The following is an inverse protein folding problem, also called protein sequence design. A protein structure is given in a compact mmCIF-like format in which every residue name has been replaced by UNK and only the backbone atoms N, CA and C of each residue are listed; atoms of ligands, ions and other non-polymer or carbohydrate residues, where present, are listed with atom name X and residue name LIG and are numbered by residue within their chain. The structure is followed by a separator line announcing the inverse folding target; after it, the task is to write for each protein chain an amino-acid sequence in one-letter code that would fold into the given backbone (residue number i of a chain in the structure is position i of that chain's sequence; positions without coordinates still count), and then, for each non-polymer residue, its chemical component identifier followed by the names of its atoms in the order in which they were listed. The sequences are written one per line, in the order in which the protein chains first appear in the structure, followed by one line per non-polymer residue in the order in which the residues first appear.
data_IF_188514953333
#
_entry.id   IF_188514953333
#
_cell.length_a   1.000
_cell.length_b   1.000
_cell.length_c   1.000
_cell.angle_alpha   90.00
_cell.angle_beta   90.00
_cell.angle_gamma   90.00
#
_symmetry.space_group_name_H-M   'P 1'
#
loop_
_entity.id
_entity.type
_entity.pdbx_description
1 polymer ?
#
# COMPACT_ATOMS: atom_id res chain seq x y z
N UNK A 1 -1.61 -17.60 13.56
CA UNK A 1 -1.93 -17.20 11.93
C UNK A 1 -3.23 -16.01 12.11
N UNK A 2 -3.32 -15.04 11.60
CA UNK A 2 -4.94 -14.28 11.68
C UNK A 2 -5.99 -15.26 10.94
N UNK A 3 -7.19 -15.33 11.80
CA UNK A 3 -7.70 -16.20 10.90
C UNK A 3 -8.41 -15.49 9.21
N UNK A 4 -8.20 -14.38 9.02
CA UNK A 4 -8.45 -13.71 8.30
C UNK A 4 -7.90 -14.27 6.51
N UNK A 5 -6.29 -14.64 7.19
CA UNK A 5 -5.05 -14.90 5.98
C UNK A 5 -6.01 -16.28 5.83
N UNK A 6 -6.05 -17.32 6.56
CA UNK A 6 -6.64 -18.87 6.30
C UNK A 6 -7.83 -18.38 5.24
N UNK A 7 -8.91 -17.46 5.23
CA UNK A 7 -9.93 -17.69 4.17
C UNK A 7 -9.44 -17.28 2.28
N UNK A 8 -8.78 -16.12 2.65
CA UNK A 8 -8.18 -15.28 1.24
C UNK A 8 -7.20 -16.62 0.78
N UNK A 9 -6.51 -17.59 1.43
CA UNK A 9 -5.62 -18.86 0.91
C UNK A 9 -6.71 -19.50 0.62
N UNK A 10 -7.88 -20.40 0.75
CA UNK A 10 -8.86 -21.22 0.64
C UNK A 10 -9.57 -21.01 -0.11
N UNK A 11 -9.94 -18.86 -0.25
CA UNK A 11 -10.32 -18.64 -1.91
C UNK A 11 -9.47 -18.31 -3.01
N UNK A 12 -8.29 -18.75 -2.74
CA UNK A 12 -7.22 -19.10 -3.86
C UNK A 12 -6.95 -20.92 -3.70
N UNK A 13 -7.93 -21.15 -3.80
CA UNK A 13 -7.96 -22.85 -4.21
C UNK A 13 -6.63 -23.14 -5.17
N UNK A 14 -6.08 -24.11 -5.23
CA UNK A 14 -5.01 -24.65 -5.74
C UNK A 14 -3.51 -23.92 -5.59
N UNK A 15 -3.55 -22.48 -5.60
CA UNK A 15 -2.26 -22.06 -5.65
C UNK A 15 -1.47 -22.32 -4.21
N UNK A 16 -0.40 -23.70 -3.72
CA UNK A 16 0.45 -24.38 -3.01
C UNK A 16 1.32 -22.93 -2.66
N UNK A 17 1.36 -21.97 -2.09
CA UNK A 17 1.92 -20.95 -1.17
C UNK A 17 3.34 -21.62 -0.63
N UNK A 18 4.32 -21.95 -1.11
CA UNK A 18 5.28 -22.97 0.03
C UNK A 18 6.35 -21.32 0.67
N UNK A 19 6.25 -21.07 1.66
CA UNK A 19 7.09 -20.05 2.04
C UNK A 19 8.86 -19.50 1.52
N UNK A 20 9.35 -19.40 2.22
CA UNK A 20 10.94 -19.48 1.87
C UNK A 20 11.77 -20.13 2.93
N UNK A 21 11.32 -20.61 3.66
CA UNK A 21 11.91 -21.37 4.88
C UNK A 21 12.11 -22.92 4.82
N UNK A 22 11.66 -23.51 3.53
CA UNK A 22 12.16 -24.55 3.17
C UNK A 22 13.30 -24.63 2.05
N UNK A 23 14.75 -24.61 2.09
CA UNK A 23 15.28 -25.09 1.05
C UNK A 23 14.75 -26.07 0.27
N UNK A 24 14.02 -25.26 -1.01
CA UNK A 24 13.43 -26.41 -2.29
C UNK A 24 14.36 -27.29 -2.68
N UNK A 25 14.42 -28.17 -1.76
CA UNK A 25 15.66 -29.67 -2.64
C UNK A 25 15.14 -30.27 -3.43
N UNK A 26 13.55 -30.09 -4.28
CA UNK A 26 12.54 -30.81 -4.97
C UNK A 26 13.18 -30.42 -6.91
N UNK A 27 14.12 -29.32 -6.82
CA UNK A 27 14.21 -28.99 -8.58
C UNK A 27 15.86 -28.68 -8.75
N UNK A 28 16.12 -29.19 -9.59
CA UNK A 28 17.60 -28.66 -9.74
C UNK A 28 17.91 -27.46 -10.71
N UNK A 29 19.12 -26.43 -10.02
CA UNK A 29 18.71 -24.84 -10.14
C UNK A 29 18.38 -24.48 -11.55
N UNK A 30 18.27 -25.66 -12.42
CA UNK A 30 18.56 -24.91 -14.04
C UNK A 30 16.70 -25.26 -14.57
N UNK A 31 16.24 -26.06 -13.91
CA UNK A 31 14.47 -25.98 -13.74
C UNK A 31 14.05 -25.39 -12.87
N UNK A 32 14.13 -24.29 -12.14
CA UNK A 32 13.06 -23.39 -11.51
C UNK A 32 11.68 -22.66 -12.85
N UNK A 33 10.69 -23.27 -12.74
CA UNK A 33 10.13 -21.87 -13.48
C UNK A 33 9.30 -21.59 -11.97
N UNK A 34 10.11 -20.31 -12.34
CA UNK A 34 10.42 -19.00 -11.61
C UNK A 34 9.02 -18.21 -12.34
N UNK A 35 7.79 -18.26 -11.16
CA UNK A 35 6.38 -17.68 -11.44
C UNK A 35 7.37 -15.81 -11.62
N UNK A 36 6.94 -15.61 -13.18
CA UNK A 36 7.54 -14.45 -13.60
C UNK A 36 6.74 -13.09 -12.28
N UNK A 37 6.28 -13.39 -11.81
CA UNK A 37 5.44 -12.88 -10.45
C UNK A 37 4.65 -13.62 -9.13
N UNK A 38 5.79 -13.08 -8.05
CA UNK A 38 5.31 -13.78 -6.67
C UNK A 38 3.98 -13.82 -6.17
N UNK A 39 3.53 -15.14 -5.48
CA UNK A 39 1.96 -15.31 -5.10
C UNK A 39 1.44 -14.32 -4.66
N UNK A 40 1.90 -12.84 -3.48
CA UNK A 40 0.78 -12.17 -3.23
C UNK A 40 0.91 -11.01 -4.48
N UNK A 41 1.92 -11.01 -5.24
CA UNK A 41 2.02 -10.00 -6.41
C UNK A 41 0.94 -10.12 -7.44
N UNK A 42 0.71 -11.50 -7.62
CA UNK A 42 -0.32 -12.17 -8.14
C UNK A 42 -1.76 -11.91 -8.22
N UNK A 43 -1.62 -11.92 -6.82
CA UNK A 43 -2.97 -11.37 -6.05
C UNK A 43 -3.33 -10.10 -6.45
N UNK A 44 -2.30 -9.16 -5.92
CA UNK A 44 -2.61 -8.12 -5.90
C UNK A 44 -2.94 -7.50 -7.60
N UNK A 45 -2.20 -8.00 -8.82
CA UNK A 45 -2.21 -7.65 -9.65
C UNK A 45 -3.66 -7.90 -10.06
N UNK A 46 -4.81 -8.74 -9.52
CA UNK A 46 -6.39 -9.12 -9.89
C UNK A 46 -6.76 -7.69 -9.24
N UNK A 47 -6.43 -6.95 -8.15
CA UNK A 47 -6.73 -5.48 -7.89
C UNK A 47 -6.06 -4.34 -8.80
N UNK A 48 -5.14 -4.44 -9.32
CA UNK A 48 -4.88 -3.13 -10.30
C UNK A 48 -5.65 -3.34 -12.00
N UNK A 49 -5.80 -4.58 -12.64
CA UNK A 49 -5.94 -4.69 -13.75
C UNK A 49 -7.45 -4.85 -14.12
N UNK A 50 -7.91 -4.08 -14.66
CA UNK A 50 -9.19 -4.03 -15.15
C UNK A 50 -9.71 -4.97 -15.77
N UNK A 51 -10.95 -5.73 -15.20
CA UNK A 51 -11.29 -7.08 -15.36
C UNK A 51 -10.98 -8.09 -14.39
N UNK A 52 -9.71 -7.79 -13.50
CA UNK A 52 -8.87 -8.73 -12.63
C UNK A 52 -8.30 -10.04 -13.10
N UNK A 53 -7.94 -10.58 -11.88
CA UNK A 53 -6.99 -11.77 -13.13
C UNK A 53 -7.23 -12.58 -13.69
N UNK A 54 -9.00 -12.90 -13.60
CA UNK A 54 -9.50 -13.86 -15.06
C UNK A 54 -9.23 -13.02 -16.41
N UNK A 55 -9.10 -11.77 -16.44
CA UNK A 55 -9.12 -11.76 -17.52
C UNK A 55 -7.51 -11.98 -18.10
N UNK A 56 -6.38 -11.53 -17.30
CA UNK A 56 -4.74 -12.16 -16.87
C UNK A 56 -4.80 -13.60 -17.82
N UNK A 57 -5.72 -14.34 -16.87
CA UNK A 57 -5.55 -15.66 -16.67
C UNK A 57 -6.01 -15.88 -18.54
N UNK A 58 -6.94 -15.29 -18.72
CA UNK A 58 -7.11 -15.55 -20.05
C UNK A 58 -6.23 -15.38 -21.26
N UNK A 59 -5.53 -14.19 -21.32
CA UNK A 59 -4.32 -13.51 -21.80
C UNK A 59 -3.12 -13.88 -21.49
N UNK A 60 -2.91 -15.14 -20.87
CA UNK A 60 -1.55 -15.50 -20.23
C UNK A 60 -0.09 -15.23 -20.67
N UNK A 61 -0.26 -15.62 -21.97
CA UNK A 61 1.39 -15.21 -23.17
C UNK A 61 0.80 -14.24 -23.32
N UNK A 62 0.16 -13.10 -23.87
CA UNK A 62 0.43 -11.76 -23.66
C UNK A 62 1.19 -11.23 -22.28
N UNK A 63 0.26 -11.56 -21.33
CA UNK A 63 0.66 -10.67 -20.04
C UNK A 63 2.06 -11.52 -19.81
N UNK A 64 2.63 -12.46 -19.61
CA UNK A 64 3.98 -13.18 -19.76
C UNK A 64 5.10 -12.27 -20.92
N UNK A 65 4.48 -12.05 -21.94
CA UNK A 65 5.46 -11.04 -23.41
C UNK A 65 5.55 -9.55 -22.97
N UNK A 66 4.57 -8.75 -22.34
CA UNK A 66 4.52 -7.54 -21.54
C UNK A 66 5.34 -7.45 -20.46
N UNK A 67 5.36 -8.40 -19.19
CA UNK A 67 5.88 -8.39 -18.00
C UNK A 67 7.93 -8.53 -18.70
N UNK A 68 8.19 -9.84 -19.28
CA UNK A 68 8.90 -9.69 -19.94
C UNK A 68 9.83 -8.55 -20.61
N UNK A 69 9.05 -8.01 -21.71
CA UNK A 69 9.45 -6.76 -22.51
C UNK A 69 9.77 -5.67 -21.37
N UNK A 70 8.75 -5.44 -20.39
CA UNK A 70 8.97 -4.56 -18.77
C UNK A 70 10.21 -4.50 -18.25
N UNK A 71 10.69 -5.94 -17.75
CA UNK A 71 11.96 -6.12 -17.25
C UNK A 71 13.07 -5.76 -18.29
N UNK A 72 12.84 -6.25 -19.45
CA UNK A 72 14.46 -6.06 -20.34
C UNK A 72 14.09 -5.12 -21.14
N UNK A 73 13.30 -3.94 -20.84
CA UNK A 73 13.71 -2.60 -21.56
C UNK A 73 13.00 -1.46 -21.00
N UNK A 74 12.15 -1.66 -20.28
CA UNK A 74 11.76 -0.27 -19.18
C UNK A 74 12.74 -0.08 -18.07
N UNK A 75 12.22 -1.57 -17.47
CA UNK A 75 12.80 -1.44 -16.01
C UNK A 75 14.53 -1.16 -16.44
N UNK A 76 15.28 -0.97 -16.82
CA UNK A 76 16.05 -0.70 -17.19
C UNK A 76 16.63 0.55 -16.93
N UNK A 77 15.21 1.63 -17.51
CA UNK A 77 15.43 3.01 -18.15
C UNK A 77 15.01 3.21 -16.29
N UNK A 78 14.18 2.80 -15.87
CA UNK A 78 13.61 3.28 -14.40
C UNK A 78 14.79 2.98 -12.93
N UNK A 79 15.58 1.83 -13.41
CA UNK A 79 16.57 1.77 -12.57
C UNK A 79 17.62 3.12 -12.27
N UNK A 80 17.89 3.47 -13.30
CA UNK A 80 18.68 4.70 -13.38
C UNK A 80 18.05 6.02 -12.38
N UNK A 81 16.84 6.21 -12.41
CA UNK A 81 15.54 6.91 -11.91
C UNK A 81 15.72 6.58 -10.42
N UNK A 82 15.69 5.31 -10.40
CA UNK A 82 15.61 4.93 -8.79
C UNK A 82 16.96 4.91 -7.81
N UNK A 83 17.50 4.72 -8.44
CA UNK A 83 19.21 4.85 -7.99
C UNK A 83 18.86 6.33 -7.35
N UNK A 84 18.63 7.29 -7.59
CA UNK A 84 18.20 8.77 -7.51
C UNK A 84 17.60 8.66 -6.74
N UNK A 85 15.72 8.35 -6.43
CA UNK A 85 15.12 8.62 -5.26
C UNK A 85 15.04 7.68 -4.04
N UNK A 86 16.03 6.17 -4.39
CA UNK A 86 16.43 5.87 -3.17
C UNK A 86 17.73 6.48 -2.38
N UNK A 87 18.51 6.75 -2.96
CA UNK A 87 19.92 7.56 -2.97
C UNK A 87 19.94 8.68 -1.90
N UNK A 88 18.68 9.04 -1.76
CA UNK A 88 18.47 10.72 -1.00
C UNK A 88 18.56 10.13 0.75
N UNK A 89 18.50 8.85 0.64
CA UNK A 89 18.68 8.33 2.75
C UNK A 89 20.05 8.93 3.11
N UNK A 90 20.10 9.93 3.91
CA UNK A 90 21.56 10.29 3.92
C UNK A 90 22.44 8.61 4.79
N UNK A 91 23.12 8.61 4.53
CA UNK A 91 24.54 7.87 4.58
C UNK A 91 24.01 7.82 6.14
N UNK A 92 23.72 6.79 6.86
CA UNK A 92 24.08 6.82 8.31
C UNK A 92 25.49 6.86 8.60
N UNK A 93 25.62 7.81 9.21
CA UNK A 93 27.51 8.34 9.23
C UNK A 93 28.22 7.10 10.27
N UNK A 94 27.16 6.25 10.94
CA UNK A 94 28.20 5.17 11.89
C UNK A 94 27.68 3.77 11.08
N UNK A 95 27.36 3.62 9.59
CA UNK A 95 27.14 2.47 8.72
C UNK A 95 28.08 2.39 7.94
N UNK A 96 28.80 2.09 7.92
CA UNK A 96 30.04 2.33 6.45
C UNK A 96 30.31 0.55 5.73
N UNK A 97 29.29 -0.47 6.01
CA UNK A 97 29.01 -1.66 5.55
C UNK A 97 28.37 -1.13 4.40
N UNK A 98 28.34 -1.50 3.01
CA UNK A 98 27.87 -1.76 1.85
C UNK A 98 26.74 -2.96 1.72
N UNK A 99 27.51 -3.70 2.59
CA UNK A 99 25.89 -4.95 2.97
C UNK A 99 24.55 -4.41 3.86
N UNK A 100 25.14 -3.59 4.53
CA UNK A 100 23.82 -3.01 5.63
C UNK A 100 22.93 -2.56 4.73
N UNK A 101 23.61 -1.52 3.58
CA UNK A 101 22.16 -1.01 2.83
C UNK A 101 21.53 -1.89 2.05
N UNK A 102 22.88 -3.00 1.41
CA UNK A 102 21.93 -3.74 0.24
C UNK A 102 21.07 -4.76 1.40
N UNK A 103 21.15 -5.08 2.62
CA UNK A 103 19.86 -5.72 3.27
C UNK A 103 18.75 -5.13 3.39
N UNK A 104 19.15 -3.77 3.85
CA UNK A 104 17.79 -2.82 4.32
C UNK A 104 16.98 -3.07 3.04
N UNK A 105 17.13 -2.60 1.59
CA UNK A 105 16.61 -2.74 0.56
C UNK A 105 16.22 -4.05 0.12
N UNK A 106 16.49 -5.04 0.30
CA UNK A 106 16.66 -6.88 0.34
C UNK A 106 15.19 -6.98 1.20
N UNK A 107 15.15 -6.21 2.68
CA UNK A 107 13.61 -6.04 3.77
C UNK A 107 12.89 -6.38 2.78
N UNK A 108 13.32 -4.70 2.29
CA UNK A 108 11.92 -3.77 1.52
C UNK A 108 11.30 -4.71 0.44
N UNK A 109 11.96 -5.56 -0.17
CA UNK A 109 11.60 -6.32 -1.49
C UNK A 109 10.46 -7.79 -1.02
N UNK A 110 10.94 -7.96 0.27
CA UNK A 110 10.76 -9.08 0.94
C UNK A 110 9.14 -9.10 1.78
N UNK A 111 8.90 -7.71 1.95
CA UNK A 111 7.89 -7.69 2.35
C UNK A 111 6.59 -7.73 1.56
N UNK A 112 5.47 -8.49 1.92
CA UNK A 112 4.71 -9.09 1.42
C UNK A 112 3.43 -7.15 0.97
N UNK A 113 3.82 -7.39 -0.33
CA UNK A 113 2.69 -5.84 -0.52
C UNK A 113 1.41 -6.29 -0.61
N UNK A 114 0.61 -7.58 -0.65
CA UNK A 114 -0.55 -7.59 -0.52
C UNK A 114 -0.96 -7.11 1.14
N UNK A 115 -0.31 -7.77 2.16
CA UNK A 115 -0.46 -7.59 3.84
C UNK A 115 0.19 -6.06 4.23
N UNK A 116 -0.62 -5.01 4.62
CA UNK A 116 0.66 -4.04 5.24
C UNK A 116 0.02 -3.88 6.41
N UNK A 117 1.27 -4.75 7.66
CA UNK A 117 0.59 -5.24 8.99
C UNK A 117 -0.15 -3.72 9.65
N UNK A 118 0.85 -2.36 9.58
CA UNK A 118 0.43 -0.93 10.00
C UNK A 118 -0.75 -0.66 9.71
N UNK A 119 -0.98 -1.19 8.52
CA UNK A 119 -2.17 -0.56 7.82
C UNK A 119 -3.75 -1.16 8.18
N UNK A 120 -3.67 -2.27 8.73
CA UNK A 120 -4.55 -3.39 9.48
C UNK A 120 -4.99 -2.88 10.32
N UNK A 121 -3.51 -3.04 11.50
CA UNK A 121 -3.35 -2.57 12.72
C UNK A 121 -4.65 -0.98 13.06
N UNK A 122 -4.05 -0.36 11.60
CA UNK A 122 -4.74 1.47 11.72
C UNK A 122 -6.08 1.02 11.58
N UNK A 123 -6.97 0.12 10.98
CA UNK A 123 -7.84 -0.41 10.33
C UNK A 123 -8.75 -1.07 11.93
N UNK A 124 -8.14 -1.81 12.39
CA UNK A 124 -8.65 -2.52 13.40
C UNK A 124 -8.63 -1.32 14.84
N UNK A 125 -8.04 -0.55 14.90
CA UNK A 125 -7.80 0.66 16.19
C UNK A 125 -9.12 1.53 15.70
N UNK A 126 -9.10 1.44 14.85
CA UNK A 126 -10.65 2.45 14.38
C UNK A 126 -11.62 1.96 14.45
N UNK A 127 -12.02 0.70 14.14
CA UNK A 127 -13.07 -0.26 13.85
C UNK A 127 -13.49 -0.34 15.75
N UNK A 128 -12.63 -0.03 16.57
CA UNK A 128 -12.90 -0.34 18.03
C UNK A 128 -13.11 0.92 18.71
N UNK A 129 -12.67 2.35 18.12
CA UNK A 129 -12.99 4.01 18.81
C UNK A 129 -14.25 4.23 17.89
N UNK A 130 -14.84 3.65 16.86
CA UNK A 130 -15.58 3.66 16.43
C UNK A 130 -17.14 3.55 17.35
N UNK A 131 -17.16 2.76 18.36
CA UNK A 131 -17.61 2.13 19.26
C UNK A 131 -17.76 2.59 20.65
N UNK A 132 -17.23 3.49 21.17
CA UNK A 132 -16.98 4.26 22.40
C UNK A 132 -17.19 5.79 21.45
N UNK A 133 -16.93 6.37 20.59
CA UNK A 133 -16.80 7.97 19.82
C UNK A 133 -18.37 8.27 19.95
N UNK A 134 -19.14 9.17 20.55
CA UNK A 134 -19.94 10.23 19.80
C UNK A 134 -19.62 11.46 19.14
N UNK A 135 -19.55 11.86 17.98
CA UNK A 135 -19.36 13.00 17.74
C UNK A 135 -19.76 14.75 18.34
N UNK A 136 -18.98 14.78 18.82
CA UNK A 136 -19.32 16.21 19.23
C UNK A 136 -19.33 17.13 17.76
N UNK A 137 -20.16 18.07 17.70
CA UNK A 137 -20.42 18.79 16.45
C UNK A 137 -19.44 20.03 16.73
N UNK A 138 -19.63 20.67 15.38
CA UNK A 138 -19.30 22.22 14.98
C UNK A 138 -19.78 22.88 16.12
N UNK A 139 -20.93 22.73 17.14
CA UNK A 139 -21.53 24.33 18.07
C UNK A 139 -22.07 24.90 16.40
N UNK A 140 -21.89 26.35 16.98
CA UNK A 140 -22.45 27.34 16.12
C UNK A 140 -21.18 28.05 14.46
N UNK A 141 -19.79 26.88 14.67
CA UNK A 141 -18.90 27.16 14.14
C UNK A 141 -19.25 26.41 11.98
N UNK A 142 -18.89 27.88 11.52
CA UNK A 142 -19.30 26.72 9.81
C UNK A 142 -18.12 26.07 9.70
N UNK A 143 -19.24 25.07 8.84
CA UNK A 143 -18.07 23.71 8.72
C UNK A 143 -17.25 23.88 7.27
N UNK A 144 -17.80 24.71 6.82
CA UNK A 144 -16.76 24.72 5.75
C UNK A 144 -16.23 25.68 6.01
N UNK A 145 -15.70 26.62 6.77
CA UNK A 145 -14.82 27.55 7.35
C UNK A 145 -13.72 26.40 8.12
N UNK A 146 -14.06 25.21 8.91
CA UNK A 146 -13.66 24.47 9.29
C UNK A 146 -12.31 23.67 8.60
N UNK A 147 -13.53 23.21 7.64
CA UNK A 147 -12.49 22.17 6.28
C UNK A 147 -11.20 23.33 5.65
N UNK A 148 -12.09 24.55 5.81
CA UNK A 148 -10.85 25.47 5.03
C UNK A 148 -9.67 25.49 5.97
N UNK A 149 -9.65 25.73 6.90
CA UNK A 149 -8.47 25.80 8.17
C UNK A 149 -7.97 24.72 8.21
N UNK A 150 -8.42 23.38 8.22
CA UNK A 150 -8.02 22.05 7.90
C UNK A 150 -6.99 21.87 6.78
N UNK A 151 -7.54 22.15 5.83
CA UNK A 151 -7.03 22.28 4.47
C UNK A 151 -5.53 23.35 4.39
N UNK A 152 -5.56 24.39 4.99
CA UNK A 152 -4.82 25.11 5.01
C UNK A 152 -3.12 24.52 6.45
N UNK A 153 -3.85 24.19 7.44
CA UNK A 153 -3.32 22.97 8.28
C UNK A 153 -2.14 21.81 7.55
N UNK A 154 -3.28 21.27 6.76
CA UNK A 154 -2.90 20.01 6.44
C UNK A 154 -2.91 19.96 4.96
N UNK A 155 -2.20 20.83 4.30
CA UNK A 155 -2.65 20.69 3.00
C UNK A 155 -3.01 19.29 2.14
N UNK A 156 -3.15 19.50 0.60
CA UNK A 156 -3.13 18.09 -0.18
C UNK A 156 -1.72 17.03 -0.15
N UNK A 157 -0.74 17.59 -0.44
CA UNK A 157 0.85 17.31 -0.37
C UNK A 157 1.23 17.79 1.15
N UNK A 158 1.39 16.83 2.33
CA UNK A 158 1.39 16.92 3.42
C UNK A 158 2.64 16.47 3.85
N UNK A 159 3.17 17.00 5.22
CA UNK A 159 4.35 16.19 6.21
C UNK A 159 3.67 15.97 6.99
N UNK A 160 4.63 14.97 8.18
CA UNK A 160 4.33 14.15 9.40
C UNK A 160 3.82 14.99 10.19
N UNK A 161 4.49 16.63 10.47
CA UNK A 161 4.15 17.68 11.21
C UNK A 161 2.61 18.44 10.84
N UNK A 162 2.37 18.34 9.19
CA UNK A 162 1.20 18.79 9.56
C UNK A 162 0.14 17.85 9.67
N UNK A 163 -0.06 16.50 9.49
CA UNK A 163 -0.94 15.41 10.23
C UNK A 163 -0.85 15.61 11.28
N UNK A 164 0.27 15.91 12.39
CA UNK A 164 0.01 16.40 13.94
C UNK A 164 -0.79 17.25 13.99
N UNK A 165 -0.71 18.06 13.45
CA UNK A 165 -0.95 19.66 14.06
C UNK A 165 -2.61 19.79 13.04
N UNK A 166 -3.13 19.00 12.15
CA UNK A 166 -4.11 19.03 12.27
C UNK A 166 -5.22 17.83 13.02
N UNK A 167 -4.32 16.77 13.74
CA UNK A 167 -4.57 15.94 14.74
C UNK A 167 -5.24 17.02 16.20
N UNK A 168 -4.38 17.89 16.69
CA UNK A 168 -4.10 18.91 17.52
C UNK A 168 -4.91 19.52 17.07
N UNK A 169 -5.30 20.38 16.48
CA UNK A 169 -6.20 21.45 15.90
C UNK A 169 -8.09 20.85 16.30
N UNK A 170 -8.15 19.53 15.79
CA UNK A 170 -9.41 18.80 15.62
C UNK A 170 -9.70 17.95 16.80
N UNK A 171 -8.49 18.05 17.79
CA UNK A 171 -8.79 17.37 19.04
C UNK A 171 -9.31 19.00 19.78
N UNK A 172 -8.38 19.61 19.75
CA UNK A 172 -8.63 21.10 21.23
C UNK A 172 -9.64 21.81 20.42
N UNK A 173 -10.20 21.88 19.24
CA UNK A 173 -11.49 22.30 18.77
C UNK A 173 -13.01 21.51 18.93
N UNK A 174 -12.43 20.24 19.30
CA UNK A 174 -13.43 19.62 19.21
C UNK A 174 -14.40 18.96 18.30
N UNK A 175 -13.70 19.32 16.74
CA UNK A 175 -14.10 19.03 15.37
C UNK A 175 -14.15 17.67 15.17
N UNK A 176 -15.01 17.42 14.25
CA UNK A 176 -15.67 16.48 13.47
C UNK A 176 -16.31 16.19 12.09
N UNK A 177 -15.05 16.28 11.27
CA UNK A 177 -15.32 16.61 9.88
C UNK A 177 -16.48 15.60 9.41
N UNK A 178 -16.95 15.58 8.55
CA UNK A 178 -17.90 14.41 8.02
C UNK A 178 -16.81 13.56 7.62
N UNK A 179 -17.69 12.05 7.13
CA UNK A 179 -16.52 10.91 6.61
C UNK A 179 -16.34 11.23 5.24
N UNK A 180 -17.51 11.99 4.14
CA UNK A 180 -16.95 12.44 3.26
C UNK A 180 -16.16 12.58 2.80
N UNK A 181 -15.23 13.95 3.61
CA UNK A 181 -14.21 14.43 3.45
C UNK A 181 -13.04 13.53 3.93
N UNK A 182 -13.04 12.60 4.98
CA UNK A 182 -11.76 11.71 5.47
C UNK A 182 -11.46 10.76 4.34
N UNK A 183 -12.54 9.81 3.88
CA UNK A 183 -13.14 9.31 2.89
C UNK A 183 -11.95 9.56 1.65
N UNK A 184 -12.72 10.83 1.02
CA UNK A 184 -11.77 11.66 -0.54
C UNK A 184 -10.28 12.09 -0.08
N UNK A 185 -9.49 12.11 1.10
CA UNK A 185 -8.44 12.20 1.27
C UNK A 185 -7.82 10.84 1.28
N UNK A 186 -8.44 9.80 1.94
CA UNK A 186 -7.73 8.39 1.53
C UNK A 186 -7.40 7.81 0.37
N UNK A 187 -8.47 8.47 -0.68
CA UNK A 187 -8.69 7.74 -1.68
C UNK A 187 -7.48 7.89 -2.73
N UNK A 188 -6.30 6.99 -2.39
CA UNK A 188 -4.79 7.12 -2.76
C UNK A 188 -4.82 5.15 -3.25
N UNK A 189 -4.30 5.29 -4.71
CA UNK A 189 -3.92 3.88 -5.02
C UNK A 189 -3.76 2.72 -4.09
N UNK A 190 -2.81 2.99 -3.05
CA UNK A 190 -1.94 1.78 -2.40
C UNK A 190 -2.64 1.31 -1.58
N UNK A 191 -3.95 1.76 -1.03
CA UNK A 191 -4.74 1.56 -0.12
C UNK A 191 -6.40 0.82 -0.31
N UNK A 192 -6.24 -0.50 -0.74
CA UNK A 192 -7.17 -0.90 -1.19
C UNK A 192 -8.07 -1.52 -0.12
N UNK A 193 -7.77 -1.63 0.85
CA UNK A 193 -8.39 -2.32 2.17
C UNK A 193 -9.60 -1.00 2.46
N UNK A 194 -8.97 0.40 2.19
CA UNK A 194 -10.01 1.39 3.00
C UNK A 194 -11.42 1.36 1.24
N UNK A 195 -11.16 0.94 0.09
CA UNK A 195 -11.73 0.74 -0.71
C UNK A 195 -13.02 -0.15 -0.84
N UNK A 196 -12.77 -1.33 0.17
CA UNK A 196 -12.99 -2.71 0.66
C UNK A 196 -13.97 -1.97 1.88
N UNK A 197 -13.84 -1.70 2.92
CA UNK A 197 -14.20 -0.27 3.71
C UNK A 197 -15.59 0.45 3.19
N UNK A 198 -15.51 1.06 2.22
CA UNK A 198 -16.21 1.83 2.02
C UNK A 198 -17.55 0.97 1.28
N UNK A 199 -16.82 0.04 0.41
CA UNK A 199 -17.93 -0.91 -0.13
C UNK A 199 -18.73 -1.56 0.83
N UNK A 200 -18.16 -2.10 1.41
CA UNK A 200 -19.23 -2.89 2.77
C UNK A 200 -19.64 -1.82 3.84
N UNK A 201 -19.78 -0.30 3.44
CA UNK A 201 -20.24 0.14 4.57
C UNK A 201 -19.79 -0.17 6.18
N UNK A 202 -18.63 -0.64 6.36
CA UNK A 202 -17.98 -1.03 7.22
C UNK A 202 -18.33 0.47 8.09
N UNK A 203 -18.96 -0.05 9.60
CA UNK A 203 -18.67 0.89 10.91
C UNK A 203 -16.70 1.68 11.19
N UNK A 204 -16.38 2.60 11.01
CA UNK A 204 -14.84 2.59 11.18
C UNK A 204 -15.43 4.12 11.53
N UNK A 205 -14.05 4.76 12.42
CA UNK A 205 -14.26 6.45 12.74
C UNK A 205 -13.14 6.54 11.27
N UNK A 206 -13.86 7.83 10.45
CA UNK A 206 -12.66 7.78 9.28
C UNK A 206 -12.12 8.54 9.38
N UNK A 207 -12.19 9.58 10.57
CA UNK A 207 -11.48 11.20 11.19
C UNK A 207 -10.46 9.94 11.53
N UNK A 208 -10.27 9.36 12.34
CA UNK A 208 -9.23 9.42 13.27
C UNK A 208 -8.49 8.30 12.06
N UNK A 209 -9.20 7.16 11.31
CA UNK A 209 -8.63 6.60 10.34
C UNK A 209 -7.64 7.35 9.17
N UNK A 210 -8.56 8.16 8.71
CA UNK A 210 -7.87 9.31 7.72
C UNK A 210 -6.70 9.69 8.14
N UNK A 211 -6.47 10.32 9.62
CA UNK A 211 -5.03 11.12 9.46
C UNK A 211 -4.37 9.56 10.13
N UNK A 212 -4.75 8.50 10.44
CA UNK A 212 -3.92 7.18 10.66
C UNK A 212 -3.07 6.86 9.56
N UNK A 213 -4.24 6.99 8.11
CA UNK A 213 -3.73 6.40 6.71
C UNK A 213 -2.58 7.87 6.03
N UNK A 214 -2.98 9.11 6.72
CA UNK A 214 -2.19 10.10 6.00
C UNK A 214 -0.60 9.75 6.96
N UNK A 215 -0.54 9.54 8.08
CA UNK A 215 0.54 9.19 9.23
C UNK A 215 1.45 8.08 8.38
N UNK A 216 0.60 7.20 7.72
CA UNK A 216 1.57 5.99 7.51
C UNK A 216 2.27 6.30 6.04
N UNK A 217 1.30 7.18 5.07
CA UNK A 217 1.63 7.53 3.94
C UNK A 217 3.36 8.43 3.82
N UNK A 218 3.40 9.04 4.99
CA UNK A 218 4.41 10.14 5.05
C UNK A 218 5.64 9.16 6.45
N UNK A 219 4.97 8.31 7.26
CA UNK A 219 6.20 7.42 7.59
C UNK A 219 7.27 7.05 7.17
N UNK A 220 8.47 6.72 7.53
CA UNK A 220 9.37 6.40 7.23
C UNK A 220 9.77 5.18 6.48
N UNK A 221 9.82 5.07 5.22
CA UNK A 221 9.94 3.89 3.94
C UNK A 221 9.93 2.78 4.49
N UNK A 222 10.95 2.48 5.56
CA UNK A 222 11.58 1.41 6.26
C UNK A 222 10.20 0.35 7.31
N UNK A 223 9.40 1.62 7.39
CA UNK A 223 8.68 1.06 8.53
C UNK A 223 6.99 0.74 7.83
N UNK A 224 6.50 1.09 7.03
CA UNK A 224 5.34 1.36 7.01
C UNK A 224 4.91 0.54 6.48
N UNK A 225 5.43 0.00 5.47
CA UNK A 225 5.40 -0.96 4.73
C UNK A 225 4.69 -0.36 3.51
N UNK A 226 3.74 0.44 3.37
CA UNK A 226 2.99 1.44 2.19
C UNK A 226 3.51 1.73 1.04
N UNK A 227 4.91 1.79 1.84
CA UNK A 227 5.83 2.59 0.15
C UNK A 227 6.77 1.38 -0.63
N UNK A 228 6.64 -0.04 0.09
CA UNK A 228 7.06 -1.12 -0.45
C UNK A 228 5.76 -1.32 -1.79
N UNK A 229 4.79 -1.36 -0.92
CA UNK A 229 3.60 -2.05 -1.83
C UNK A 229 3.50 -0.69 -3.38
N UNK A 230 3.51 0.69 -3.12
CA UNK A 230 3.41 1.01 -3.88
C UNK A 230 4.69 1.47 -4.78
N UNK A 231 5.50 1.04 -4.34
CA UNK A 231 6.63 0.66 -5.33
C UNK A 231 5.98 -0.64 -6.24
N UNK A 232 5.87 -1.67 -5.44
CA UNK A 232 5.07 -2.75 -5.91
C UNK A 232 4.30 -2.34 -7.25
N UNK A 233 3.11 -1.51 -6.89
CA UNK A 233 2.20 -0.85 -7.85
C UNK A 233 2.65 -0.34 -8.53
N UNK A 234 3.85 0.61 -8.49
CA UNK A 234 3.90 1.10 -10.19
C UNK A 234 4.53 0.16 -10.89
N UNK A 235 5.79 -0.94 -10.69
CA UNK A 235 5.74 -1.51 -11.34
C UNK A 235 4.81 -2.25 -12.41
N UNK A 236 3.94 -2.81 -11.17
CA UNK A 236 2.45 -3.68 -11.83
C UNK A 236 1.90 -2.38 -12.66
N UNK A 237 1.67 -1.19 -12.62
CA UNK A 237 1.57 -0.54 -13.73
C UNK A 237 2.37 -0.45 -14.68
N UNK A 238 3.43 -0.46 -14.47
CA UNK A 238 4.48 -0.21 -16.14
C UNK A 238 4.01 -1.49 -16.71
N UNK A 239 4.04 -3.17 -16.07
CA UNK A 239 3.52 -4.17 -16.94
C UNK A 239 2.51 -4.18 -17.46
N UNK A 240 1.19 -3.34 -16.80
CA UNK A 240 -0.12 -3.37 -17.25
C UNK A 240 -0.48 -2.51 -18.29
N UNK A 241 -0.13 -1.54 -18.42
CA UNK A 241 0.39 -0.45 -19.37
C UNK A 241 0.97 -1.93 -20.89
N UNK A 242 1.71 -2.28 -20.73
CA UNK A 242 2.41 -3.09 -21.93
C UNK A 242 1.24 -4.18 -22.23
N UNK A 243 1.31 -4.57 -21.15
CA UNK A 243 -0.17 -5.82 -21.59
C UNK A 243 -1.38 -5.51 -22.31
N UNK A 244 -2.14 -4.22 -21.74
CA UNK A 244 -3.24 -3.70 -22.41
C UNK A 244 -2.47 -3.30 -23.86
N UNK A 245 -1.41 -2.61 -24.16
CA UNK A 245 -0.96 -2.52 -25.76
C UNK A 245 -0.66 -3.42 -26.57
N UNK A 246 -0.66 -4.50 -26.30
CA UNK A 246 -0.18 -5.31 -27.00
C UNK A 246 -1.57 -6.76 -26.86
N UNK A 247 -2.59 -6.41 -25.81
CA UNK A 247 -4.24 -7.06 -26.17
C UNK A 247 -4.71 -6.64 -27.15
#
# INVERSE_FOLDING_TARGET
MPRYAAHLLEELGAARVIGPEELDSYWAQEIRPGYVVHAHCWVLFGQVVEGGIARVEANLDVFVRAAQHFWQKDRLRDAEHHLIRFGDIPPDPNSSSRAHKERRVLRLYCQNPLFVLKLEEAIQRNRIRQIGNRRVGFGDFPLELAIMIIDTVCPAEYTAIEVQNARSLLEAFQWTLPDGYWRKRCDVSPLFEVKRLVKTKARVDWQALGLDMMSLLVEDEVNSGLRAREYVLSLMDGIKRRFFEVL
#
